data_IF_580418400137
#
_entry.id   IF_580418400137
#
_cell.length_a   1.000
_cell.length_b   1.000
_cell.length_c   1.000
_cell.angle_alpha   90.00
_cell.angle_beta   90.00
_cell.angle_gamma   90.00
#
_symmetry.space_group_name_H-M   'P 1'
#
loop_
_entity.id
_entity.type
_entity.pdbx_description
1 polymer ?
#
# COMPACT_ATOMS: atom_id res chain seq x y z
N UNK A 1 -27.75 2.22 29.61
CA UNK A 1 -28.05 1.71 27.92
C UNK A 1 -26.32 2.19 27.87
N UNK A 2 -25.88 1.16 27.98
CA UNK A 2 -24.56 1.23 27.36
C UNK A 2 -24.22 1.02 25.67
N UNK A 3 -24.26 2.47 24.68
CA UNK A 3 -23.58 2.22 23.56
C UNK A 3 -22.48 1.36 23.49
N UNK A 4 -22.54 0.19 22.97
CA UNK A 4 -21.38 -0.41 22.21
C UNK A 4 -21.13 0.76 21.38
N UNK A 5 -19.56 0.68 21.48
CA UNK A 5 -19.13 1.47 20.71
C UNK A 5 -19.03 0.76 19.62
N UNK A 6 -19.89 1.00 18.29
CA UNK A 6 -18.97 0.26 17.21
C UNK A 6 -17.33 0.27 17.04
N UNK A 7 -16.78 -0.86 17.02
CA UNK A 7 -15.33 -0.64 16.61
C UNK A 7 -14.86 -0.35 15.70
N UNK A 8 -14.60 0.47 14.98
CA UNK A 8 -14.47 0.94 13.63
C UNK A 8 -13.82 0.31 13.09
N UNK A 9 -14.40 -0.64 11.84
CA UNK A 9 -13.53 -1.42 11.42
C UNK A 9 -12.09 -0.93 10.27
N UNK A 10 -10.81 -1.23 10.51
CA UNK A 10 -9.64 -0.57 10.12
C UNK A 10 -9.46 -1.77 8.50
N UNK A 11 -9.25 -1.59 7.53
CA UNK A 11 -9.11 -1.79 6.21
C UNK A 11 -7.59 -1.33 5.75
N UNK A 12 -6.23 -2.40 5.74
CA UNK A 12 -5.62 -2.07 5.27
C UNK A 12 -5.30 -2.45 3.45
N UNK A 13 -4.87 -1.39 2.87
CA UNK A 13 -4.97 -1.63 0.95
C UNK A 13 -3.41 -1.49 0.94
N UNK A 14 -3.52 -2.55 0.12
CA UNK A 14 -1.85 -2.84 -0.30
C UNK A 14 -1.71 -2.93 -2.00
N UNK A 15 -1.56 -2.23 -2.53
CA UNK A 15 -1.75 -2.43 -3.76
C UNK A 15 -0.28 -2.54 -4.30
N UNK A 16 -0.65 -3.39 -5.77
CA UNK A 16 0.79 -3.99 -6.49
C UNK A 16 1.39 -2.25 -7.00
N UNK A 17 2.73 -2.26 -7.23
CA UNK A 17 3.35 -1.24 -7.29
C UNK A 17 3.44 -0.54 -8.93
N UNK A 18 1.98 -0.42 -9.72
CA UNK A 18 1.80 -0.48 -10.83
C UNK A 18 0.70 0.74 -11.16
N UNK A 19 0.98 1.97 -11.61
CA UNK A 19 -0.37 3.04 -11.46
C UNK A 19 -1.78 2.37 -11.70
N UNK A 20 -2.07 1.44 -12.52
CA UNK A 20 -3.40 0.83 -12.65
C UNK A 20 -3.75 0.14 -11.52
N UNK A 21 -3.07 -0.35 -10.40
CA UNK A 21 -3.28 -0.63 -9.36
C UNK A 21 -3.34 -0.17 -8.34
N UNK A 22 -2.41 1.20 -8.45
CA UNK A 22 -2.31 2.37 -7.30
C UNK A 22 -3.82 3.00 -7.16
N UNK A 23 -4.38 3.41 -8.13
CA UNK A 23 -5.57 4.12 -8.99
C UNK A 23 -6.73 3.84 -7.88
N UNK A 24 -6.90 2.83 -8.23
CA UNK A 24 -8.31 2.01 -8.10
C UNK A 24 -8.38 1.82 -6.88
N UNK A 25 -7.07 1.30 -6.02
CA UNK A 25 -7.10 1.01 -4.47
C UNK A 25 -7.28 2.36 -3.98
N UNK A 26 -6.58 3.80 -4.49
CA UNK A 26 -6.59 4.85 -3.74
C UNK A 26 -8.55 5.64 -3.43
N UNK A 27 -8.93 4.79 -4.81
CA UNK A 27 -10.37 5.17 -4.87
C UNK A 27 -11.30 4.62 -3.62
N UNK A 28 -10.92 2.73 -3.82
CA UNK A 28 -11.25 2.06 -2.80
C UNK A 28 -11.42 3.01 -1.65
N UNK A 29 -10.18 2.87 -1.17
CA UNK A 29 -9.41 3.99 0.16
C UNK A 29 -10.64 4.81 0.30
N UNK A 30 -11.07 5.47 -0.56
CA UNK A 30 -11.87 6.95 0.02
C UNK A 30 -12.94 6.09 0.07
N UNK A 31 -13.49 5.78 -0.84
CA UNK A 31 -15.22 5.16 -0.51
C UNK A 31 -15.28 4.34 0.38
N UNK A 32 -14.37 3.27 1.00
CA UNK A 32 -14.32 2.58 2.26
C UNK A 32 -14.26 3.65 3.31
N UNK A 33 -13.34 4.26 3.36
CA UNK A 33 -13.47 5.77 4.46
C UNK A 33 -14.98 6.90 4.40
N UNK A 34 -15.77 7.01 3.41
CA UNK A 34 -16.34 7.84 3.17
C UNK A 34 -18.04 6.49 4.11
N UNK A 35 -17.59 5.61 4.20
CA UNK A 35 -18.57 4.88 5.01
C UNK A 35 -18.19 4.51 6.44
N UNK A 36 -16.91 5.40 7.03
CA UNK A 36 -16.67 5.64 8.67
C UNK A 36 -15.28 4.52 8.65
N UNK A 37 -14.89 3.20 7.92
CA UNK A 37 -14.13 2.71 7.75
C UNK A 37 -12.54 3.96 7.98
N UNK A 38 -11.43 2.95 9.05
CA UNK A 38 -10.52 3.70 9.55
C UNK A 38 -9.74 2.73 8.23
N UNK A 39 -8.75 3.41 7.11
CA UNK A 39 -8.54 2.95 6.08
C UNK A 39 -6.21 3.43 5.98
N UNK A 40 -5.73 2.30 5.72
CA UNK A 40 -4.50 2.71 5.83
C UNK A 40 -4.17 1.81 4.40
N UNK A 41 -3.08 3.04 3.37
CA UNK A 41 -2.00 2.67 2.43
C UNK A 41 -1.31 2.25 2.63
N UNK A 42 -0.56 1.31 2.19
CA UNK A 42 0.77 0.45 2.24
C UNK A 42 1.54 0.73 1.12
N UNK A 43 2.32 1.43 0.71
CA UNK A 43 3.01 1.89 -0.53
C UNK A 43 4.54 2.14 -0.01
N UNK A 44 5.48 2.64 -0.98
CA UNK A 44 7.11 3.40 -1.33
C UNK A 44 6.81 4.65 -1.36
N UNK A 45 7.87 4.89 -0.50
CA UNK A 45 8.03 6.54 -0.96
C UNK A 45 7.92 7.69 -2.07
N UNK A 46 8.05 7.00 -3.24
CA UNK A 46 7.95 7.23 -4.17
C UNK A 46 6.76 7.53 -4.65
N UNK A 47 5.89 6.59 -5.03
CA UNK A 47 4.50 6.10 -4.95
C UNK A 47 3.60 6.80 -4.02
N UNK A 48 3.96 7.27 -2.27
CA UNK A 48 2.94 8.08 -1.62
C UNK A 48 3.73 8.90 -2.56
N UNK A 49 4.61 9.89 -2.24
CA UNK A 49 4.66 11.17 -3.07
C UNK A 49 4.44 11.43 -4.36
N UNK A 50 4.06 10.40 -5.06
CA UNK A 50 2.99 11.04 -6.54
C UNK A 50 1.88 10.51 -6.64
N UNK A 51 0.84 9.88 -5.17
CA UNK A 51 -0.43 10.10 -5.22
C UNK A 51 -0.60 11.15 -4.06
N UNK A 52 0.23 11.85 -3.02
CA UNK A 52 -0.05 12.27 -2.28
C UNK A 52 -1.04 13.68 -2.13
N UNK A 53 -1.15 14.38 -3.02
CA UNK A 53 -2.38 14.88 -3.23
C UNK A 53 -3.64 14.66 -3.51
N UNK A 54 -3.89 13.32 -4.07
CA UNK A 54 -4.76 12.70 -4.56
C UNK A 54 -5.67 12.29 -2.85
N UNK A 55 -4.73 11.84 -2.11
CA UNK A 55 -4.56 10.99 -0.67
C UNK A 55 -4.66 11.88 0.14
N UNK A 56 -4.27 13.26 0.07
CA UNK A 56 -4.49 14.16 1.24
C UNK A 56 -5.86 15.22 0.79
N UNK A 57 -6.49 15.14 0.06
CA UNK A 57 -7.54 15.91 -0.75
C UNK A 57 -8.98 14.97 0.44
N UNK A 58 -8.35 13.69 0.65
CA UNK A 58 -9.33 12.84 1.07
C UNK A 58 -9.17 13.03 2.64
N UNK A 59 -8.12 13.13 3.44
CA UNK A 59 -7.50 13.33 4.58
C UNK A 59 -8.21 14.79 5.44
N UNK A 60 -7.84 15.74 4.38
CA UNK A 60 -8.80 17.59 4.30
C UNK A 60 -9.70 17.23 4.51
N UNK A 61 -10.58 16.65 3.68
CA UNK A 61 -11.96 16.25 3.81
C UNK A 61 -12.95 15.52 5.11
N UNK A 62 -11.76 15.20 6.24
CA UNK A 62 -12.06 14.54 7.01
C UNK A 62 -12.15 12.78 6.90
N UNK A 63 -11.79 12.47 5.86
CA UNK A 63 -11.54 10.75 5.63
C UNK A 63 -10.68 10.00 6.43
N UNK A 64 -11.02 9.34 7.57
CA UNK A 64 -10.00 8.74 8.22
C UNK A 64 -8.94 7.70 7.58
N UNK A 65 -7.98 8.23 6.70
CA UNK A 65 -7.09 7.70 5.84
C UNK A 65 -5.79 7.94 6.37
N UNK A 66 -4.79 7.06 6.38
CA UNK A 66 -3.26 7.10 6.22
C UNK A 66 -2.52 6.52 5.61
N UNK A 67 -1.46 7.09 5.22
CA UNK A 67 -0.41 6.25 4.28
C UNK A 67 0.73 5.57 5.42
N UNK A 68 1.33 4.54 5.10
CA UNK A 68 2.45 3.86 5.73
C UNK A 68 3.56 3.75 4.37
N UNK A 69 4.39 4.42 4.55
CA UNK A 69 5.63 3.77 3.71
C UNK A 69 6.58 2.91 3.74
N UNK A 70 6.86 1.87 3.36
CA UNK A 70 7.96 0.65 3.36
C UNK A 70 8.67 0.68 2.44
N UNK A 71 10.24 0.80 2.59
CA UNK A 71 11.64 0.67 1.31
C UNK A 71 11.34 0.07 0.47
N UNK A 72 11.63 0.30 -0.63
CA UNK A 72 11.73 -0.37 -1.76
C UNK A 72 12.99 -0.85 -1.82
N UNK A 73 13.46 -2.12 -1.94
CA UNK A 73 14.71 -2.64 -2.12
C UNK A 73 15.56 -2.63 -3.56
N UNK A 74 16.07 -1.72 -3.92
CA UNK A 74 16.31 -0.54 -5.23
C UNK A 74 17.41 -1.55 -5.59
N UNK A 75 18.35 -0.92 -4.59
CA UNK A 75 20.36 -1.42 -4.74
C UNK A 75 20.56 -2.96 -4.72
N UNK A 76 19.61 -3.48 -3.58
CA UNK A 76 19.91 -4.82 -3.61
C UNK A 76 19.47 -6.25 -4.94
N UNK A 77 19.30 -5.26 -5.70
CA UNK A 77 18.90 -6.62 -6.74
C UNK A 77 19.03 -5.50 -7.96
N UNK A 78 20.15 -3.95 -7.81
CA UNK A 78 20.36 -3.74 -8.94
C UNK A 78 19.69 -2.58 -9.85
N UNK A 79 18.39 -2.59 -9.24
CA UNK A 79 17.79 -1.23 -9.83
C UNK A 79 18.05 -0.51 -9.41
N UNK A 80 18.17 1.03 -10.14
CA UNK A 80 18.34 2.50 -9.90
C UNK A 80 17.32 3.05 -9.10
N UNK A 81 18.24 4.15 -8.25
CA UNK A 81 17.41 4.38 -7.35
C UNK A 81 16.38 5.38 -7.46
N UNK A 82 15.11 4.99 -6.98
CA UNK A 82 13.91 5.77 -6.83
C UNK A 82 12.82 4.76 -8.05
N UNK A 83 13.43 3.76 -8.47
CA UNK A 83 12.57 2.85 -9.62
C UNK A 83 12.00 1.85 -8.84
N UNK A 84 10.82 2.22 -7.71
CA UNK A 84 9.89 1.59 -7.02
C UNK A 84 8.26 1.33 -7.77
N UNK A 85 7.83 1.95 -8.69
CA UNK A 85 7.10 2.19 -9.47
C UNK A 85 7.61 1.72 -10.76
N UNK A 86 6.74 0.35 -11.28
CA UNK A 86 6.92 -0.68 -12.99
C UNK A 86 7.41 0.19 -13.92
N UNK A 87 6.81 1.77 -14.17
CA UNK A 87 6.78 2.31 -15.53
C UNK A 87 7.67 3.53 -15.06
N UNK A 88 8.50 3.63 -13.63
CA UNK A 88 10.05 3.93 -13.40
C UNK A 88 11.08 3.60 -14.00
N UNK A 89 10.85 2.46 -14.70
CA UNK A 89 12.05 1.47 -15.04
C UNK A 89 12.76 2.18 -16.11
N UNK A 90 13.72 2.40 -16.17
CA UNK A 90 15.04 2.94 -18.01
C UNK A 90 14.52 1.59 -18.60
N UNK A 91 14.34 0.90 -18.55
CA UNK A 91 14.27 -0.55 -19.67
C UNK A 91 13.47 -1.76 -19.04
N UNK A 92 12.83 -1.92 -20.29
CA UNK A 92 11.99 -3.45 -20.15
C UNK A 92 13.17 -4.67 -19.56
N UNK A 93 14.34 -4.38 -19.89
CA UNK A 93 15.70 -5.59 -19.22
C UNK A 93 15.49 -6.15 -18.22
N UNK A 94 15.00 -4.64 -16.93
CA UNK A 94 14.89 -4.50 -15.36
C UNK A 94 14.00 -5.24 -15.10
N UNK A 95 12.78 -5.51 -15.76
CA UNK A 95 11.92 -6.22 -15.41
C UNK A 95 11.85 -7.33 -14.62
N UNK A 96 12.58 -8.42 -14.72
CA UNK A 96 13.29 -9.45 -13.95
C UNK A 96 13.66 -8.83 -11.98
N UNK A 97 14.37 -7.90 -12.32
CA UNK A 97 15.22 -7.24 -10.92
C UNK A 97 14.26 -6.42 -10.59
N UNK A 98 12.81 -5.63 -10.80
CA UNK A 98 12.22 -5.37 -10.10
C UNK A 98 11.13 -6.58 -9.27
N UNK A 99 10.61 -7.83 -9.73
CA UNK A 99 10.24 -8.80 -9.25
C UNK A 99 10.65 -9.17 -8.27
N UNK A 100 11.93 -9.50 -8.56
CA UNK A 100 13.30 -9.93 -7.52
C UNK A 100 13.45 -9.10 -6.29
N UNK A 101 13.18 -7.70 -6.62
CA UNK A 101 12.87 -6.96 -5.36
C UNK A 101 11.62 -6.91 -4.52
N UNK A 102 10.47 -6.89 -5.14
CA UNK A 102 9.03 -7.11 -4.96
C UNK A 102 9.60 -8.79 -4.07
N UNK A 103 9.76 -9.81 -4.06
CA UNK A 103 10.25 -11.17 -3.96
C UNK A 103 10.69 -10.75 -2.56
N UNK A 104 11.94 -9.47 -2.34
CA UNK A 104 12.37 -9.40 -0.72
C UNK A 104 11.54 -8.74 0.31
N UNK A 105 10.45 -7.95 -0.34
CA UNK A 105 9.60 -7.50 0.38
C UNK A 105 8.75 -8.31 1.85
N UNK A 106 8.40 -9.78 1.32
CA UNK A 106 8.38 -10.96 2.70
C UNK A 106 7.91 -10.60 3.65
N UNK A 107 9.18 -10.85 4.71
CA UNK A 107 9.38 -10.69 5.70
C UNK A 107 9.44 -9.36 6.03
N UNK A 108 9.79 -8.04 5.48
CA UNK A 108 8.97 -6.33 5.59
C UNK A 108 7.61 -6.72 6.18
N UNK A 109 6.99 -6.99 4.90
CA UNK A 109 5.55 -6.44 5.13
C UNK A 109 5.13 -7.47 5.61
N UNK A 110 5.45 -8.70 6.18
CA UNK A 110 4.36 -9.76 7.04
C UNK A 110 4.80 -8.96 8.53
N UNK A 111 6.06 -8.53 8.82
CA UNK A 111 6.24 -7.83 9.99
C UNK A 111 5.48 -6.79 10.19
N UNK A 112 5.50 -5.64 8.94
CA UNK A 112 5.20 -4.19 9.14
C UNK A 112 3.03 -4.63 9.30
N UNK A 113 2.41 -5.40 9.10
CA UNK A 113 1.43 -5.88 8.97
C UNK A 113 0.83 -6.26 10.32
N UNK A 114 1.77 -7.17 10.74
CA UNK A 114 1.46 -7.56 12.31
C UNK A 114 1.62 -6.28 13.24
N UNK A 115 2.37 -5.59 13.33
CA UNK A 115 2.71 -3.87 13.77
C UNK A 115 1.83 -2.79 13.48
N UNK A 116 1.21 -3.13 12.41
CA UNK A 116 -0.04 -2.01 12.50
C UNK A 116 -1.28 -1.70 12.87
N UNK A 117 -1.30 -0.51 13.50
CA UNK A 117 -2.15 -0.34 14.23
C UNK A 117 -3.09 1.32 14.31
N UNK A 118 -4.38 0.98 14.03
CA UNK A 118 -5.34 -0.10 15.18
C UNK A 118 -5.13 -1.41 14.07
N UNK A 119 -5.56 -2.31 14.57
CA UNK A 119 -5.42 -3.80 14.46
C UNK A 119 -6.31 -4.18 12.98
N UNK A 120 -5.49 -4.38 11.77
CA UNK A 120 -6.25 -4.66 10.86
C UNK A 120 -7.66 -5.45 10.59
N UNK A 121 -8.80 -5.10 10.68
CA UNK A 121 -9.97 -6.42 10.37
C UNK A 121 -9.93 -6.57 8.82
N UNK A 122 -9.26 -6.36 7.97
CA UNK A 122 -9.26 -6.50 6.86
C UNK A 122 -7.72 -5.88 5.73
N UNK A 123 -7.61 -7.67 5.33
CA UNK A 123 -5.92 -6.99 4.33
C UNK A 123 -6.70 -7.12 3.21
N UNK A 124 -6.50 -6.02 1.80
CA UNK A 124 -7.01 -5.92 0.86
C UNK A 124 -6.11 -5.64 -0.01
N UNK A 125 -5.23 -6.94 -0.40
CA UNK A 125 -3.77 -7.38 -1.24
C UNK A 125 -4.41 -7.31 -2.57
N UNK A 126 -3.30 -6.64 -3.72
CA UNK A 126 -3.11 -7.02 -4.61
C UNK A 126 -3.21 -8.72 -5.22
N UNK A 127 -3.64 -8.87 -6.42
CA UNK A 127 -3.81 -10.27 -7.23
C UNK A 127 -2.15 -10.67 -7.58
N UNK A 128 -1.20 -9.72 -7.88
CA UNK A 128 0.13 -9.78 -8.43
C UNK A 128 0.97 -10.06 -6.77
N UNK A 129 0.35 -9.94 -5.70
CA UNK A 129 1.22 -10.46 -4.59
C UNK A 129 0.56 -11.84 -4.16
N UNK A 130 -0.60 -12.38 -4.68
CA UNK A 130 -0.73 -14.14 -4.80
C UNK A 130 0.39 -14.80 -4.86
N UNK A 131 0.42 -15.99 -3.86
CA UNK A 131 1.78 -16.71 -4.10
C UNK A 131 2.78 -16.46 -3.83
N UNK A 132 2.90 -15.26 -3.12
CA UNK A 132 4.38 -14.59 -2.61
C UNK A 132 4.48 -13.75 -0.93
N UNK A 133 3.35 -14.09 -0.61
CA UNK A 133 3.61 -13.49 0.49
C UNK A 133 2.23 -13.32 1.38
N UNK A 134 1.13 -14.70 1.23
CA UNK A 134 0.08 -14.93 1.76
C UNK A 134 -0.41 -16.44 2.29
N UNK A 135 0.84 -16.93 3.11
CA UNK A 135 0.53 -18.09 3.19
C UNK A 135 1.22 -18.13 4.84
#
# INVERSE_FOLDING_TARGET
MASQASSQLHFVLFPFLIQGHIIPMIDIARLLAKQGAFVTIVTTPKNAARFQNVIERGIQSGLPIQVIEFRFPCQEVGLPEGCENWDMLPSITLVPKFFSAVEMLQLPLENLFREIQPKPSCLISDMLFLGRFLL
#
